data_IF_999665924486
#
_entry.id   IF_999665924486
#
_cell.length_a   1.000
_cell.length_b   1.000
_cell.length_c   1.000
_cell.angle_alpha   90.00
_cell.angle_beta   90.00
_cell.angle_gamma   90.00
#
_symmetry.space_group_name_H-M   'P 1'
#
loop_
_entity.id
_entity.type
_entity.pdbx_description
1 polymer ?
#
# COMPACT_ATOMS: atom_id res chain seq x y z
N UNK A 1 -16.08 -4.22 22.73
CA UNK A 1 -15.87 -3.52 21.37
C UNK A 1 -14.16 -3.13 21.31
N UNK A 2 -13.66 -2.43 22.66
CA UNK A 2 -12.96 -2.36 22.62
C UNK A 2 -11.35 -2.86 22.01
N UNK A 3 -11.46 -4.43 21.62
CA UNK A 3 -10.70 -5.44 21.60
C UNK A 3 -10.46 -5.21 19.69
N UNK A 4 -11.79 -5.12 19.21
CA UNK A 4 -11.87 -5.24 17.49
C UNK A 4 -10.88 -3.52 17.54
N UNK A 5 -11.30 -2.93 17.80
CA UNK A 5 -11.19 -1.24 17.58
C UNK A 5 -9.26 -1.48 17.55
N UNK A 6 -8.79 -1.90 18.98
CA UNK A 6 -6.95 -2.12 18.52
C UNK A 6 -6.67 -3.06 17.91
N UNK A 7 -7.55 -4.43 17.16
CA UNK A 7 -7.03 -5.03 16.05
C UNK A 7 -7.06 -3.95 14.70
N UNK A 8 -8.01 -3.46 14.67
CA UNK A 8 -8.14 -2.74 13.07
C UNK A 8 -7.07 -1.76 13.05
N UNK A 9 -6.80 -0.75 14.43
CA UNK A 9 -5.08 0.04 14.37
C UNK A 9 -4.44 -0.76 13.89
N UNK A 10 -4.04 -2.21 14.44
CA UNK A 10 -2.57 -3.06 14.13
C UNK A 10 -2.64 -2.74 13.01
N UNK A 11 -3.50 -3.55 12.28
CA UNK A 11 -3.87 -3.92 11.26
C UNK A 11 -3.85 -2.63 9.90
N UNK A 12 -4.12 -1.42 10.57
CA UNK A 12 -3.80 0.02 10.06
C UNK A 12 -2.75 -0.01 9.75
N UNK A 13 -1.82 -0.03 10.88
CA UNK A 13 0.04 0.32 10.72
C UNK A 13 0.55 -1.22 10.10
N UNK A 14 -0.06 -2.17 9.92
CA UNK A 14 0.56 -3.33 9.41
C UNK A 14 0.05 -2.94 7.99
N UNK A 15 -0.71 -2.34 7.31
CA UNK A 15 -0.70 -2.35 5.80
C UNK A 15 -0.05 -0.81 5.80
N UNK A 16 0.54 0.03 6.49
CA UNK A 16 0.75 1.33 6.17
C UNK A 16 2.46 1.09 6.20
N UNK A 17 2.53 -0.53 7.35
CA UNK A 17 4.59 -0.75 6.77
C UNK A 17 4.57 -1.55 5.82
N UNK A 18 3.74 -2.50 4.81
CA UNK A 18 3.55 -3.10 3.85
C UNK A 18 3.90 -2.06 2.54
N UNK A 19 2.75 -0.81 2.73
CA UNK A 19 2.46 -0.10 1.57
C UNK A 19 4.18 0.86 1.68
N UNK A 20 4.77 1.10 2.74
CA UNK A 20 5.91 1.68 2.97
C UNK A 20 7.13 0.84 2.14
N UNK A 21 7.42 -0.15 2.70
CA UNK A 21 7.49 -1.48 1.74
C UNK A 21 7.80 -1.38 0.46
N UNK A 22 6.45 -1.79 0.07
CA UNK A 22 6.48 -1.68 -1.49
C UNK A 22 7.08 0.01 -2.05
N UNK A 23 6.94 0.98 -1.50
CA UNK A 23 7.29 2.17 -2.01
C UNK A 23 8.74 2.13 -2.13
N UNK A 24 9.22 1.54 -1.39
CA UNK A 24 11.03 1.66 -1.28
C UNK A 24 11.44 0.79 -2.47
N UNK A 25 10.87 0.13 -2.62
CA UNK A 25 11.01 -1.09 -3.82
C UNK A 25 10.95 -0.89 -5.00
N UNK A 26 9.88 0.29 -5.72
CA UNK A 26 9.08 0.92 -6.61
C UNK A 26 10.20 2.11 -6.74
N UNK A 27 10.87 2.77 -5.73
CA UNK A 27 12.06 4.26 -5.52
C UNK A 27 13.08 2.94 -6.75
N UNK A 28 13.73 1.82 -5.85
CA UNK A 28 14.94 0.95 -6.02
C UNK A 28 14.68 0.86 -7.61
N UNK A 29 13.36 0.23 -8.27
CA UNK A 29 13.56 -0.12 -9.73
C UNK A 29 13.10 1.28 -10.25
N UNK A 30 12.87 2.27 -10.11
CA UNK A 30 12.75 3.74 -10.47
C UNK A 30 14.45 4.02 -10.43
N UNK A 31 15.57 3.68 -9.63
CA UNK A 31 16.74 4.15 -9.89
C UNK A 31 17.45 3.39 -10.48
N UNK A 32 17.08 2.10 -10.69
CA UNK A 32 17.58 0.92 -11.53
C UNK A 32 17.34 1.50 -13.18
N UNK A 33 16.28 1.63 -13.38
CA UNK A 33 16.01 2.05 -14.69
C UNK A 33 16.69 3.67 -14.89
N UNK A 34 16.91 4.62 -14.31
CA UNK A 34 17.54 5.79 -14.34
C UNK A 34 19.18 5.42 -14.85
N UNK A 35 19.29 4.55 -13.90
CA UNK A 35 20.85 4.09 -13.80
C UNK A 35 21.02 3.47 -15.24
N UNK A 36 19.92 2.81 -16.32
CA UNK A 36 20.29 1.67 -17.44
C UNK A 36 20.46 3.33 -18.55
N UNK A 37 19.50 3.93 -18.33
CA UNK A 37 19.38 4.89 -19.28
C UNK A 37 20.27 6.49 -19.14
N UNK A 38 21.19 6.14 -18.21
CA UNK A 38 22.16 6.80 -17.66
C UNK A 38 23.69 6.27 -18.80
N UNK A 39 23.40 5.42 -18.40
CA UNK A 39 24.63 3.84 -18.99
C UNK A 39 24.61 4.15 -20.64
N UNK A 40 23.13 3.98 -21.04
CA UNK A 40 23.28 4.04 -22.56
C UNK A 40 23.78 6.03 -23.51
N UNK A 41 22.96 6.54 -22.62
CA UNK A 41 23.10 7.94 -23.22
C UNK A 41 24.87 8.23 -22.88
N UNK A 42 25.87 8.02 -22.03
CA UNK A 42 26.81 8.08 -21.82
C UNK A 42 27.65 7.03 -23.14
N UNK A 43 27.39 5.94 -23.22
CA UNK A 43 27.90 4.79 -24.50
C UNK A 43 28.08 5.70 -25.60
N UNK A 44 26.62 6.20 -26.04
CA UNK A 44 26.71 6.68 -27.10
C UNK A 44 27.21 8.51 -27.29
N UNK A 45 27.35 8.93 -26.29
CA UNK A 45 28.51 10.40 -26.01
C UNK A 45 30.20 9.57 -26.23
N UNK A 46 30.23 8.34 -25.90
CA UNK A 46 31.90 8.12 -26.10
C UNK A 46 32.12 7.56 -27.56
N UNK A 47 30.79 7.29 -28.06
CA UNK A 47 30.93 6.58 -29.22
C UNK A 47 31.17 7.75 -30.63
N UNK A 48 30.33 8.80 -29.84
CA UNK A 48 30.69 10.04 -31.12
C UNK A 48 31.68 10.47 -31.20
N UNK A 49 32.62 10.36 -29.44
CA UNK A 49 33.55 11.12 -29.56
C UNK A 49 35.09 10.61 -29.79
N UNK A 50 34.61 8.66 -29.84
CA UNK A 50 36.03 7.85 -30.78
C UNK A 50 35.57 8.05 -32.10
N UNK A 51 34.37 8.37 -32.52
CA UNK A 51 34.25 8.30 -34.32
C UNK A 51 35.37 9.70 -35.10
N UNK A 52 35.39 11.15 -33.85
CA UNK A 52 36.11 11.89 -34.01
C UNK A 52 37.56 11.94 -33.15
N UNK A 53 38.30 10.77 -33.12
CA UNK A 53 39.53 10.83 -32.91
C UNK A 53 39.91 9.36 -33.07
N UNK A 54 40.80 9.18 -33.73
CA UNK A 54 41.38 7.82 -34.01
C UNK A 54 41.81 6.95 -33.31
N UNK A 55 42.83 7.90 -32.10
CA UNK A 55 43.89 7.41 -31.31
C UNK A 55 42.56 6.78 -30.25
N UNK A 56 41.30 7.31 -29.92
CA UNK A 56 40.72 6.58 -29.09
C UNK A 56 39.41 5.79 -29.16
N UNK A 57 39.61 4.81 -30.59
CA UNK A 57 39.04 4.19 -30.87
C UNK A 57 39.19 2.96 -30.02
N UNK A 58 40.37 2.62 -29.19
CA UNK A 58 40.81 1.26 -28.73
C UNK A 58 40.64 1.48 -27.39
N UNK A 59 40.65 2.37 -26.68
CA UNK A 59 39.96 2.95 -25.32
C UNK A 59 38.25 2.59 -25.55
N UNK A 60 37.77 3.00 -26.71
CA UNK A 60 36.00 2.88 -26.72
C UNK A 60 35.85 1.22 -26.83
N UNK A 61 36.33 0.91 -27.25
CA UNK A 61 36.03 -0.80 -27.32
C UNK A 61 36.27 -1.64 -26.44
N UNK A 62 36.93 -1.48 -25.17
CA UNK A 62 37.07 -1.26 -24.12
C UNK A 62 36.26 -1.35 -23.02
N UNK A 63 35.90 0.23 -22.79
CA UNK A 63 34.66 0.64 -22.18
C UNK A 63 33.41 0.19 -22.90
N UNK A 64 33.55 0.15 -24.26
CA UNK A 64 32.02 -0.75 -24.33
C UNK A 64 31.84 -1.98 -24.00
N UNK A 65 32.69 -2.63 -24.05
CA UNK A 65 32.58 -3.74 -23.29
C UNK A 65 32.13 -3.85 -21.80
N UNK A 66 33.06 -2.89 -21.11
CA UNK A 66 32.46 -2.70 -19.49
C UNK A 66 31.37 -2.33 -19.94
N UNK A 67 30.15 -1.23 -20.31
CA UNK A 67 28.97 -0.82 -19.81
C UNK A 67 28.30 -1.88 -20.36
N UNK A 68 28.76 -2.61 -21.09
CA UNK A 68 27.61 -3.71 -21.74
C UNK A 68 27.57 -4.95 -19.98
N UNK A 69 28.72 -5.03 -19.77
CA UNK A 69 28.29 -6.08 -18.70
C UNK A 69 27.70 -5.59 -17.82
N UNK A 70 28.00 -4.00 -16.74
CA UNK A 70 27.64 -3.29 -15.92
C UNK A 70 26.23 -3.15 -16.48
N UNK A 71 25.36 -3.04 -17.34
CA UNK A 71 24.21 -2.82 -18.49
C UNK A 71 23.33 -3.99 -17.66
N UNK A 72 24.26 -5.21 -18.59
CA UNK A 72 23.59 -6.60 -17.88
C UNK A 72 23.23 -6.91 -16.72
N UNK A 73 24.28 -6.56 -15.66
CA UNK A 73 24.01 -6.72 -14.21
C UNK A 73 22.65 -5.81 -13.79
N UNK A 74 23.03 -4.49 -14.10
CA UNK A 74 21.63 -3.86 -13.41
C UNK A 74 20.07 -4.49 -14.16
N UNK A 75 20.34 -5.13 -15.71
CA UNK A 75 18.53 -5.53 -16.64
C UNK A 75 19.09 -6.57 -15.30
N UNK A 76 19.90 -7.60 -14.30
CA UNK A 76 19.18 -8.94 -14.06
C UNK A 76 18.70 -8.04 -12.21
N UNK A 77 19.22 -7.18 -12.10
CA UNK A 77 19.07 -6.93 -10.71
C UNK A 77 17.37 -5.92 -10.85
N UNK A 78 17.20 -5.31 -12.07
CA UNK A 78 15.71 -5.21 -12.33
C UNK A 78 14.86 -6.01 -12.45
N UNK A 79 15.25 -7.16 -13.06
CA UNK A 79 14.14 -8.29 -13.20
C UNK A 79 13.94 -8.49 -11.64
N UNK A 80 15.21 -8.88 -10.87
CA UNK A 80 14.45 -9.18 -9.56
C UNK A 80 13.76 -8.56 -9.06
N UNK A 81 14.33 -7.22 -8.58
CA UNK A 81 13.33 -6.18 -7.89
C UNK A 81 12.18 -6.33 -8.64
N UNK A 82 11.70 -6.19 -9.54
CA UNK A 82 10.25 -6.52 -10.19
C UNK A 82 9.43 -8.04 -9.74
N UNK A 83 10.05 -9.01 -9.61
CA UNK A 83 9.85 -9.98 -8.71
C UNK A 83 9.24 -9.82 -7.44
N UNK A 84 10.00 -8.74 -6.51
CA UNK A 84 9.94 -8.71 -5.29
C UNK A 84 8.67 -7.62 -5.27
N UNK A 85 8.82 -6.93 -6.42
CA UNK A 85 7.33 -5.27 -6.48
C UNK A 85 5.58 -6.36 -6.54
N UNK A 86 5.88 -7.08 -7.20
CA UNK A 86 5.01 -8.38 -7.42
C UNK A 86 4.36 -8.59 -6.22
N UNK A 87 5.32 -9.58 -5.64
CA UNK A 87 5.07 -10.34 -4.41
C UNK A 87 4.87 -8.99 -3.48
N UNK A 88 5.10 -8.01 -2.94
CA UNK A 88 4.99 -6.86 -2.20
C UNK A 88 3.74 -6.32 -2.61
N UNK A 89 3.29 -6.44 -3.64
CA UNK A 89 1.84 -6.18 -3.71
C UNK A 89 0.72 -7.12 -3.08
N UNK A 90 1.42 -8.22 -3.70
CA UNK A 90 0.25 -8.83 -3.16
C UNK A 90 0.05 -9.33 -1.58
N UNK A 91 1.14 -9.49 -0.74
CA UNK A 91 1.21 -8.46 0.67
C UNK A 91 0.56 -7.30 1.05
N UNK A 92 0.89 -6.41 0.58
CA UNK A 92 -0.04 -5.47 0.30
C UNK A 92 -1.74 -5.39 0.21
N UNK A 93 -1.88 -6.27 -0.51
CA UNK A 93 -3.65 -6.53 -0.41
C UNK A 93 -3.79 -7.64 0.30
N UNK A 94 -2.84 -8.53 0.50
CA UNK A 94 -3.49 -9.33 1.58
C UNK A 94 -3.58 -9.03 3.32
N UNK A 95 -2.87 -7.87 3.76
CA UNK A 95 -3.03 -6.80 4.51
C UNK A 95 -4.16 -6.12 4.39
N UNK A 96 -4.51 -5.40 3.50
CA UNK A 96 -5.71 -4.75 3.17
C UNK A 96 -7.00 -5.56 3.10
N UNK A 97 -7.25 -6.90 2.48
CA UNK A 97 -8.11 -7.74 3.14
C UNK A 97 -8.64 -8.06 4.75
N UNK A 98 -7.44 -8.56 5.27
CA UNK A 98 -7.46 -8.93 6.67
C UNK A 98 -7.89 -7.80 7.28
N UNK A 99 -7.47 -6.13 7.65
CA UNK A 99 -8.21 -4.92 7.53
C UNK A 99 -9.59 -5.01 7.50
N UNK A 100 -10.42 -4.82 6.19
CA UNK A 100 -11.26 -4.79 6.09
C UNK A 100 -12.42 -6.04 7.09
N UNK A 101 -11.62 -7.23 6.73
CA UNK A 101 -12.32 -7.96 7.78
C UNK A 101 -12.60 -7.99 9.31
N UNK A 102 -11.91 -6.99 10.08
CA UNK A 102 -12.47 -6.30 10.90
C UNK A 102 -13.14 -5.62 11.26
N UNK A 103 -12.82 -3.97 10.29
CA UNK A 103 -13.80 -3.04 10.38
C UNK A 103 -15.18 -3.95 9.66
N UNK A 104 -15.61 -4.51 8.57
CA UNK A 104 -16.80 -5.42 8.52
C UNK A 104 -17.39 -5.79 10.22
N UNK A 105 -16.49 -6.37 10.28
CA UNK A 105 -17.25 -7.21 12.06
C UNK A 105 -17.30 -5.77 12.56
N UNK A 106 -16.62 -4.81 13.01
CA UNK A 106 -17.40 -3.73 13.88
C UNK A 106 -17.79 -3.15 13.45
N UNK A 107 -18.15 -2.96 11.94
CA UNK A 107 -19.72 -2.36 11.88
C UNK A 107 -21.44 -3.05 11.66
N UNK A 108 -21.09 -4.30 12.05
CA UNK A 108 -21.88 -5.23 11.92
C UNK A 108 -22.45 -5.37 13.51
N UNK A 109 -21.22 -5.20 14.49
CA UNK A 109 -21.50 -4.82 15.85
C UNK A 109 -22.10 -3.82 16.46
N UNK A 110 -21.67 -2.82 15.44
CA UNK A 110 -22.27 -1.18 15.75
C UNK A 110 -23.57 -1.34 15.01
N UNK A 111 -23.89 -2.26 14.35
CA UNK A 111 -24.84 -1.82 13.62
C UNK A 111 -26.19 -2.70 15.01
N UNK A 112 -25.72 -3.39 15.38
CA UNK A 112 -26.76 -4.31 16.66
C UNK A 112 -27.36 -3.75 18.14
N UNK A 113 -25.65 -2.96 18.21
CA UNK A 113 -25.66 -2.58 19.46
C UNK A 113 -27.00 -1.06 19.32
N UNK A 114 -26.73 -0.25 17.89
CA UNK A 114 -27.82 1.11 17.76
C UNK A 114 -29.16 0.52 17.65
N UNK A 115 -29.07 -0.95 17.15
CA UNK A 115 -30.81 -1.22 16.96
C UNK A 115 -31.32 -1.41 18.47
N UNK A 116 -30.36 -2.33 19.38
CA UNK A 116 -30.79 -2.80 20.80
C UNK A 116 -30.68 -1.54 21.59
N UNK A 117 -30.00 -0.24 21.16
CA UNK A 117 -30.68 0.75 22.08
C UNK A 117 -31.86 1.46 21.35
N UNK A 118 -31.95 1.72 20.29
CA UNK A 118 -33.19 2.23 19.58
C UNK A 118 -34.66 1.27 19.92
N UNK A 119 -34.64 -0.03 20.62
CA UNK A 119 -35.75 -1.06 20.98
C UNK A 119 -35.79 -0.16 22.35
N UNK A 120 -34.99 0.04 23.13
CA UNK A 120 -34.95 0.02 24.82
C UNK A 120 -35.36 1.72 24.89
N UNK A 121 -35.10 2.54 23.75
CA UNK A 121 -35.31 3.87 24.32
C UNK A 121 -37.01 3.82 23.57
N UNK A 122 -37.42 2.95 22.90
CA UNK A 122 -38.34 2.66 22.33
C UNK A 122 -39.63 2.37 23.39
N UNK A 123 -39.04 1.34 24.15
CA UNK A 123 -40.10 0.39 25.31
C UNK A 123 -40.25 1.83 26.78
N UNK A 124 -38.90 2.41 26.81
CA UNK A 124 -38.88 3.38 27.60
C UNK A 124 -39.97 4.35 27.84
N UNK A 125 -40.25 5.29 26.32
CA UNK A 125 -40.95 5.85 25.92
C UNK A 125 -42.64 5.80 25.75
N UNK A 126 -42.89 4.16 25.60
CA UNK A 126 -43.83 3.69 25.76
C UNK A 126 -44.56 3.82 26.88
N UNK A 127 -43.79 3.05 27.73
CA UNK A 127 -44.31 3.06 29.12
C UNK A 127 -44.46 4.32 29.94
N UNK A 128 -43.41 5.69 29.30
CA UNK A 128 -44.09 6.86 29.91
C UNK A 128 -45.13 7.34 29.78
N UNK A 129 -45.31 6.63 28.17
CA UNK A 129 -46.93 7.58 27.48
C UNK A 129 -47.87 6.43 28.01
N UNK A 130 -47.57 5.38 28.77
CA UNK A 130 -48.67 4.77 29.38
C UNK A 130 -49.01 4.91 30.70
N UNK A 131 -47.98 4.95 31.47
CA UNK A 131 -47.89 5.86 32.76
C UNK A 131 -48.89 7.25 32.83
N UNK A 132 -47.96 8.14 31.89
CA UNK A 132 -48.73 9.62 31.57
C UNK A 132 -50.55 9.50 31.34
N UNK A 133 -50.87 8.77 30.44
CA UNK A 133 -52.04 8.25 30.03
C UNK A 133 -53.16 7.86 31.17
N UNK A 134 -52.68 6.78 32.29
CA UNK A 134 -53.10 6.50 33.09
C UNK A 134 -53.45 7.92 34.21
N UNK A 135 -52.38 8.41 34.64
CA UNK A 135 -52.74 9.44 35.19
C UNK A 135 -53.45 10.83 35.38
N UNK A 136 -53.93 10.91 33.90
CA UNK A 136 -54.28 11.72 33.45
C UNK A 136 -56.18 11.26 33.29
N UNK A 137 -56.40 9.28 33.48
CA UNK A 137 -57.29 9.11 32.93
C UNK A 137 -57.93 9.06 34.88
N UNK A 138 -56.84 8.92 35.90
CA UNK A 138 -57.49 8.78 37.10
C UNK A 138 -57.44 10.15 37.77
N UNK A 139 -57.42 11.22 37.47
CA UNK A 139 -57.21 12.36 37.89
C UNK A 139 -58.92 12.95 37.55
N UNK A 140 -60.06 11.91 36.92
CA UNK A 140 -61.33 12.87 37.10
C UNK A 140 -62.00 12.24 38.06
#
# INVERSE_FOLDING_TARGET
MKNIDLLIELNKSILEEKRRELGLFLNEETSLENQIVFLDNDLIKEQNFSKLNIESIFYYDNYARSVSLKRRDLEQKLSQIRQIIFKSRELVNEAYLELRKFEITKENADKKEKIEISRQEQVRLDDISINMFLRNANGH
#
